data_IF_913954096370
#
_entry.id   IF_913954096370
#
_cell.length_a   1.000
_cell.length_b   1.000
_cell.length_c   1.000
_cell.angle_alpha   90.00
_cell.angle_beta   90.00
_cell.angle_gamma   90.00
#
_symmetry.space_group_name_H-M   'P 1'
#
loop_
_entity.id
_entity.type
_entity.pdbx_description
1 polymer ?
#
# COMPACT_ATOMS: atom_id res chain seq x y z
N UNK A 1 4.82 32.90 19.34
CA UNK A 1 4.47 31.47 18.15
C UNK A 1 4.34 31.71 16.82
N UNK A 2 5.39 31.63 16.14
CA UNK A 2 5.37 31.84 14.76
C UNK A 2 4.65 31.53 13.54
N UNK A 3 3.91 31.93 13.59
CA UNK A 3 3.04 31.40 12.02
C UNK A 3 3.81 31.06 10.83
N UNK A 4 3.91 29.34 10.73
CA UNK A 4 4.62 29.05 9.31
C UNK A 4 3.80 29.35 8.21
N UNK A 5 3.49 29.93 7.30
CA UNK A 5 2.98 29.90 5.87
C UNK A 5 3.69 29.07 5.03
N UNK A 6 2.09 28.21 4.87
CA UNK A 6 2.03 27.23 3.67
C UNK A 6 2.42 28.11 2.80
N UNK A 7 3.43 27.43 1.71
CA UNK A 7 4.10 27.88 0.51
C UNK A 7 2.67 27.44 -0.61
N UNK A 8 2.55 27.85 -0.77
CA UNK A 8 1.59 27.62 -2.07
C UNK A 8 2.51 27.25 -3.36
N UNK A 9 2.69 26.15 -3.77
CA UNK A 9 2.97 25.77 -4.79
C UNK A 9 2.40 25.99 -6.09
N UNK A 10 2.78 26.83 -6.95
CA UNK A 10 2.65 27.58 -7.63
C UNK A 10 1.78 26.42 -9.28
N UNK A 11 0.48 26.68 -9.69
CA UNK A 11 -0.27 25.96 -10.76
C UNK A 11 0.95 25.40 -11.75
N UNK A 12 1.68 26.34 -12.12
CA UNK A 12 2.84 26.16 -13.13
C UNK A 12 3.55 24.87 -12.62
N UNK A 13 4.19 24.57 -11.27
CA UNK A 13 4.67 23.81 -10.52
C UNK A 13 4.05 22.58 -10.47
N UNK A 14 2.86 22.81 -10.28
CA UNK A 14 1.98 21.47 -10.53
C UNK A 14 1.87 21.06 -12.06
N UNK A 15 1.52 21.75 -12.75
CA UNK A 15 1.68 20.71 -14.49
C UNK A 15 2.54 20.54 -14.62
N UNK A 16 3.86 21.16 -14.10
CA UNK A 16 5.29 20.99 -15.06
C UNK A 16 5.81 19.62 -14.18
N UNK A 17 5.09 19.09 -12.79
CA UNK A 17 5.49 17.93 -12.18
C UNK A 17 4.21 16.83 -13.04
N UNK A 18 3.27 17.28 -13.56
CA UNK A 18 2.18 16.47 -14.06
C UNK A 18 2.40 15.61 -15.44
N UNK A 19 2.55 16.91 -16.05
CA UNK A 19 3.28 16.70 -17.41
C UNK A 19 4.55 15.90 -17.64
N UNK A 20 5.32 15.84 -16.81
CA UNK A 20 6.69 14.66 -16.84
C UNK A 20 6.07 13.08 -16.34
N UNK A 21 4.53 13.54 -15.83
CA UNK A 21 3.94 12.13 -15.58
C UNK A 21 3.50 11.45 -16.93
N UNK A 22 2.97 11.99 -17.77
CA UNK A 22 2.15 11.58 -19.13
C UNK A 22 2.98 10.77 -20.22
N UNK A 23 3.99 11.12 -20.31
CA UNK A 23 5.30 10.30 -21.19
C UNK A 23 6.25 9.32 -20.55
N UNK A 24 6.84 9.22 -19.31
CA UNK A 24 7.65 8.87 -19.21
C UNK A 24 7.45 8.17 -17.95
N UNK A 25 7.37 6.23 -17.93
CA UNK A 25 7.09 5.71 -17.05
C UNK A 25 8.13 5.55 -16.21
N UNK A 26 8.36 6.70 -15.37
CA UNK A 26 10.05 6.80 -14.50
C UNK A 26 10.03 5.41 -13.31
N UNK A 27 10.19 4.71 -13.52
CA UNK A 27 10.50 3.77 -12.27
C UNK A 27 12.13 4.66 -12.06
N UNK A 28 11.54 5.65 -11.22
CA UNK A 28 13.26 5.99 -10.91
C UNK A 28 12.38 7.46 -9.80
N UNK A 29 11.96 6.93 -8.73
CA UNK A 29 11.99 8.11 -8.17
C UNK A 29 12.54 7.58 -6.39
N UNK A 30 13.68 7.88 -6.25
CA UNK A 30 14.09 8.28 -5.06
C UNK A 30 13.32 9.18 -3.67
N UNK A 31 11.95 8.38 -3.45
CA UNK A 31 11.12 8.91 -2.36
C UNK A 31 11.69 8.88 -1.09
N UNK A 32 11.97 9.76 -0.65
CA UNK A 32 12.66 9.78 0.86
C UNK A 32 10.98 9.00 1.82
N UNK A 33 11.35 7.74 1.49
CA UNK A 33 9.76 7.25 2.33
C UNK A 33 10.27 7.69 4.08
N UNK A 34 9.94 8.59 4.67
CA UNK A 34 8.89 8.60 5.67
C UNK A 34 8.45 7.53 5.76
N UNK A 35 8.24 6.22 5.74
CA UNK A 35 7.73 5.23 6.38
C UNK A 35 7.50 4.87 7.72
N UNK A 36 6.12 5.62 8.82
CA UNK A 36 6.01 5.04 10.05
C UNK A 36 5.11 3.71 9.38
N UNK A 37 6.00 2.37 9.18
CA UNK A 37 5.19 1.15 9.52
C UNK A 37 5.50 1.03 10.11
N UNK A 38 4.65 0.03 10.75
CA UNK A 38 5.00 -1.06 11.68
C UNK A 38 6.37 -1.65 12.74
N UNK A 39 7.00 -1.69 13.68
CA UNK A 39 7.38 -2.13 14.05
C UNK A 39 7.81 -3.89 13.93
N UNK A 40 8.28 -4.01 13.09
CA UNK A 40 9.22 -5.37 13.45
C UNK A 40 10.18 -5.32 12.45
N UNK A 41 11.16 -6.04 13.06
CA UNK A 41 12.83 -5.73 13.28
C UNK A 41 12.78 -6.57 11.55
N UNK A 42 12.60 -5.47 10.81
CA UNK A 42 12.64 -5.90 9.35
C UNK A 42 13.61 -4.52 9.02
N UNK A 43 15.04 -4.79 8.72
CA UNK A 43 16.01 -4.03 8.33
C UNK A 43 15.70 -2.58 7.26
N UNK A 44 16.30 -2.04 7.25
CA UNK A 44 15.74 -0.52 5.90
C UNK A 44 16.44 -1.17 4.40
N UNK A 45 14.99 -0.94 3.89
CA UNK A 45 15.45 -1.52 2.61
C UNK A 45 16.69 -0.75 1.85
N UNK A 46 17.41 -2.16 1.11
CA UNK A 46 18.65 -1.63 0.46
C UNK A 46 18.74 -1.59 -0.90
N UNK A 47 17.26 -1.99 -1.86
CA UNK A 47 17.25 -1.91 -2.62
C UNK A 47 15.27 -1.43 -2.74
N UNK A 48 14.55 0.01 -2.96
CA UNK A 48 13.40 -0.12 -2.61
C UNK A 48 13.02 0.84 -4.37
N UNK A 49 12.10 0.81 -4.94
CA UNK A 49 11.12 1.52 -5.87
C UNK A 49 9.89 1.42 -4.89
N UNK A 50 8.68 2.21 -6.24
CA UNK A 50 7.75 2.31 -5.63
C UNK A 50 6.70 1.02 -5.17
N UNK A 51 6.76 0.24 -5.78
CA UNK A 51 6.49 -1.22 -5.84
C UNK A 51 7.30 -2.41 -5.07
N UNK A 52 8.45 -2.50 -5.11
CA UNK A 52 9.01 -3.36 -4.70
C UNK A 52 10.41 -3.10 -3.73
N UNK A 53 10.65 -3.42 -2.54
CA UNK A 53 11.63 -3.00 -1.79
C UNK A 53 11.95 -4.80 -1.89
N UNK A 54 13.76 -4.56 -1.26
CA UNK A 54 14.30 -5.86 -1.03
C UNK A 54 15.72 -5.05 0.42
N UNK A 55 15.71 -5.90 1.31
CA UNK A 55 15.72 -5.89 2.30
C UNK A 55 17.38 -7.07 2.28
N UNK A 56 18.62 -6.45 3.04
CA UNK A 56 19.73 -7.02 3.13
C UNK A 56 19.72 -8.67 3.62
N UNK A 57 18.69 -8.74 4.52
CA UNK A 57 18.18 -10.09 4.92
C UNK A 57 17.59 -11.14 3.73
N UNK A 58 17.53 -10.57 2.63
CA UNK A 58 16.55 -10.72 1.38
C UNK A 58 14.83 -11.17 1.68
N UNK A 59 14.12 -10.24 2.74
CA UNK A 59 13.10 -9.88 2.64
C UNK A 59 12.64 -8.98 1.40
N UNK A 60 11.79 -9.88 0.48
CA UNK A 60 11.27 -9.26 -0.77
C UNK A 60 10.00 -8.98 -0.49
N UNK A 61 9.49 -7.31 -0.76
CA UNK A 61 7.68 -7.00 -0.26
C UNK A 61 7.47 -5.93 -1.30
N UNK A 62 5.94 -6.49 -1.93
CA UNK A 62 5.47 -5.38 -2.52
C UNK A 62 4.83 -4.62 -1.76
N UNK A 63 5.00 -3.34 -2.46
CA UNK A 63 3.94 -2.08 -2.16
C UNK A 63 2.35 -2.22 -2.72
N UNK A 64 1.55 -2.87 -2.04
CA UNK A 64 0.40 -3.09 -2.64
C UNK A 64 -0.64 -1.78 -2.84
N UNK A 65 -1.17 -1.09 -3.56
CA UNK A 65 -1.91 0.12 -3.74
C UNK A 65 -3.01 -0.35 -3.74
N UNK A 66 -3.72 -1.38 -3.42
CA UNK A 66 -4.73 -1.90 -3.56
C UNK A 66 -5.56 -2.57 -2.37
N UNK A 67 -6.67 -1.99 -2.00
CA UNK A 67 -7.44 -2.80 -0.42
C UNK A 67 -7.74 -4.00 -0.32
N UNK A 68 -7.49 -5.20 0.31
CA UNK A 68 -8.12 -6.52 0.03
C UNK A 68 -9.22 -6.56 0.77
N UNK A 69 -10.20 -6.68 0.06
CA UNK A 69 -11.61 -6.90 0.53
C UNK A 69 -12.71 -8.28 0.29
N UNK A 70 -11.48 -9.54 0.22
CA UNK A 70 -12.33 -10.42 -0.40
C UNK A 70 -11.83 -10.73 -2.02
N UNK A 71 -11.62 -10.21 -3.08
CA UNK A 71 -10.89 -10.35 -4.14
C UNK A 71 -9.88 -10.83 -4.23
N UNK A 72 -9.03 -11.34 -3.22
CA UNK A 72 -7.67 -11.72 -3.43
C UNK A 72 -6.60 -11.26 -3.82
N UNK A 73 -6.59 -9.69 -4.08
CA UNK A 73 -5.19 -8.60 -4.54
C UNK A 73 -3.81 -9.16 -3.87
N UNK A 74 -4.38 -9.59 -2.84
CA UNK A 74 -3.20 -9.73 -1.91
C UNK A 74 -2.32 -11.01 -2.36
N UNK A 75 -2.76 -12.03 -3.19
CA UNK A 75 -2.34 -12.94 -4.34
C UNK A 75 -1.65 -12.52 -5.37
N UNK A 76 -3.07 -12.20 -6.09
CA UNK A 76 -3.16 -11.73 -7.85
C UNK A 76 -1.55 -10.62 -8.27
N UNK A 77 -1.33 -9.93 -7.28
CA UNK A 77 -1.14 -8.39 -7.36
C UNK A 77 0.51 -8.86 -7.21
N UNK A 78 0.70 -9.48 -6.07
CA UNK A 78 2.23 -10.05 -5.74
C UNK A 78 2.50 -11.54 -6.80
N UNK A 79 1.50 -12.02 -7.10
CA UNK A 79 2.04 -13.12 -8.27
C UNK A 79 3.00 -12.46 -9.85
N UNK A 80 2.00 -11.39 -10.34
CA UNK A 80 2.45 -10.62 -11.51
C UNK A 80 4.14 -10.17 -10.73
N UNK A 81 4.40 -9.85 -9.66
CA UNK A 81 5.68 -9.30 -9.31
C UNK A 81 6.65 -10.42 -9.72
N UNK A 82 6.23 -11.47 -8.53
CA UNK A 82 6.57 -12.69 -8.30
C UNK A 82 7.28 -12.94 -9.49
N UNK A 83 6.21 -13.51 -10.99
CA UNK A 83 6.30 -14.17 -12.19
C UNK A 83 7.87 -13.44 -12.21
N UNK A 84 7.82 -12.39 -12.52
CA UNK A 84 8.91 -11.43 -13.25
C UNK A 84 10.48 -11.44 -12.83
N UNK A 85 10.65 -11.69 -11.10
CA UNK A 85 11.61 -11.75 -10.18
C UNK A 85 12.02 -12.99 -10.29
N UNK A 86 11.35 -14.01 -10.90
CA UNK A 86 11.72 -15.53 -10.77
C UNK A 86 11.65 -16.43 -8.99
N UNK A 87 10.69 -15.47 -8.48
CA UNK A 87 10.04 -15.83 -7.37
C UNK A 87 8.84 -16.77 -6.78
N UNK A 88 9.16 -17.84 -6.33
CA UNK A 88 7.83 -18.06 -5.72
C UNK A 88 7.19 -17.67 -5.10
N UNK A 89 5.66 -17.09 -5.20
CA UNK A 89 5.05 -16.41 -4.60
C UNK A 89 5.02 -16.28 -3.11
N UNK A 90 5.42 -17.52 -1.81
CA UNK A 90 5.63 -17.54 -0.86
C UNK A 90 6.71 -16.56 -0.59
N UNK A 91 7.83 -15.87 -1.32
CA UNK A 91 8.49 -15.00 -0.74
C UNK A 91 8.23 -13.94 -0.81
N UNK A 92 7.43 -13.67 -1.55
CA UNK A 92 6.99 -12.12 -1.49
C UNK A 92 6.30 -11.65 -0.07
N UNK A 93 6.44 -10.89 0.54
CA UNK A 93 5.43 -10.38 1.95
C UNK A 93 4.94 -9.15 1.02
N UNK A 94 3.47 -8.99 1.39
CA UNK A 94 2.48 -7.51 0.80
C UNK A 94 2.36 -6.14 1.90
N UNK A 95 2.65 -5.58 1.50
CA UNK A 95 2.60 -4.14 2.68
C UNK A 95 1.42 -3.28 1.79
N UNK A 96 0.92 -2.77 2.55
CA UNK A 96 -0.34 -1.61 2.00
C UNK A 96 0.48 -0.06 1.54
N UNK A 97 0.32 -0.11 0.50
CA UNK A 97 1.03 1.54 0.24
C UNK A 97 -0.09 2.43 1.11
N UNK A 98 0.88 3.40 1.06
CA UNK A 98 0.49 4.94 1.76
C UNK A 98 -0.41 5.53 0.80
N UNK A 99 -0.84 6.71 0.99
CA UNK A 99 -1.23 7.81 0.02
C UNK A 99 -0.11 8.39 -0.54
N UNK A 100 -0.35 8.00 -2.52
CA UNK A 100 0.60 9.24 -2.98
C UNK A 100 0.32 8.78 -4.66
N UNK A 101 0.97 9.90 -5.27
CA UNK A 101 0.26 9.38 -6.94
C UNK A 101 0.95 8.62 -7.57
N UNK A 102 1.65 7.97 -7.18
CA UNK A 102 2.54 7.13 -7.73
C UNK A 102 1.51 5.99 -8.16
N UNK A 103 0.45 5.73 -6.70
CA UNK A 103 -0.42 4.71 -6.85
C UNK A 103 -1.66 4.80 -7.18
N UNK A 104 -1.92 6.02 -8.06
CA UNK A 104 -3.12 6.22 -8.69
C UNK A 104 -3.79 5.38 -9.80
N UNK A 105 -4.81 4.35 -9.90
CA UNK A 105 -4.75 3.27 -10.92
C UNK A 105 -5.11 4.91 -11.81
N UNK A 106 -4.97 4.46 -13.13
CA UNK A 106 -4.95 5.29 -14.08
C UNK A 106 -6.19 5.13 -15.11
N UNK A 107 -6.29 3.86 -14.53
CA UNK A 107 -8.36 3.76 -14.90
C UNK A 107 -9.27 4.01 -14.65
N UNK A 108 -9.35 5.03 -13.33
CA UNK A 108 -9.94 5.45 -12.30
C UNK A 108 -9.41 6.74 -11.82
N UNK A 109 -8.68 7.25 -12.23
CA UNK A 109 -8.27 8.45 -11.92
C UNK A 109 -7.53 8.52 -10.25
N UNK A 110 -7.79 7.64 -9.35
CA UNK A 110 -7.12 7.89 -8.13
C UNK A 110 -6.87 6.48 -7.65
N UNK A 111 -6.60 6.34 -5.95
CA UNK A 111 -5.84 5.23 -5.30
C UNK A 111 -7.52 4.63 -4.98
N UNK A 112 -8.19 3.95 -6.19
CA UNK A 112 -9.09 3.66 -5.90
C UNK A 112 -9.08 1.97 -6.12
N UNK A 113 -9.79 1.20 -5.27
CA UNK A 113 -10.04 -0.47 -5.61
C UNK A 113 -11.61 -0.55 -6.00
N UNK A 114 -11.59 -0.74 -7.07
CA UNK A 114 -13.11 -0.83 -7.64
C UNK A 114 -12.93 -1.60 -9.21
N UNK A 115 -14.26 -1.43 -9.73
CA UNK A 115 -14.31 -1.35 -11.28
C UNK A 115 -13.61 -2.40 -11.76
N UNK A 116 -13.59 -3.76 -11.04
CA UNK A 116 -12.88 -4.88 -12.02
C UNK A 116 -11.19 -4.33 -12.45
N UNK A 117 -10.81 -2.69 -11.53
CA UNK A 117 -9.30 -2.55 -12.47
C UNK A 117 -8.29 -3.09 -11.99
N UNK A 118 -8.34 -3.69 -10.63
CA UNK A 118 -6.82 -3.92 -10.03
C UNK A 118 -5.66 -4.61 -10.43
N UNK A 119 -6.32 -5.76 -11.07
CA UNK A 119 -5.59 -6.58 -11.55
C UNK A 119 -4.78 -5.82 -13.37
N UNK A 120 -6.16 -5.45 -13.63
CA UNK A 120 -6.31 -5.34 -15.15
C UNK A 120 -5.29 -3.96 -15.53
N UNK A 121 -4.96 -3.08 -14.25
CA UNK A 121 -4.20 -1.87 -14.36
C UNK A 121 -3.09 -2.12 -13.98
N UNK A 122 -2.89 -3.06 -13.09
CA UNK A 122 -1.59 -3.63 -12.39
C UNK A 122 -0.54 -4.56 -13.29
N UNK A 123 -1.28 -5.45 -14.18
CA UNK A 123 -0.80 -6.23 -14.97
C UNK A 123 0.70 -6.18 -15.62
N UNK A 124 0.66 -4.85 -16.44
CA UNK A 124 2.28 -4.38 -17.21
C UNK A 124 2.56 -3.74 -15.91
N UNK A 125 2.47 -3.03 -15.34
CA UNK A 125 3.05 -2.19 -14.41
C UNK A 125 3.67 -3.02 -13.35
N UNK A 126 3.12 -3.81 -12.82
CA UNK A 126 3.56 -4.53 -11.25
C UNK A 126 5.09 -5.95 -12.18
N UNK A 127 4.38 -5.91 -13.25
CA UNK A 127 5.58 -6.95 -14.20
C UNK A 127 7.03 -6.19 -14.66
N UNK A 128 6.61 -4.98 -15.17
CA UNK A 128 7.83 -3.99 -15.64
C UNK A 128 8.55 -3.73 -14.27
N UNK A 129 7.80 -3.34 -12.84
CA UNK A 129 8.32 -3.05 -11.62
C UNK A 129 9.80 -4.16 -11.58
N UNK A 130 8.90 -5.76 -11.72
CA UNK A 130 9.71 -7.03 -11.67
C UNK A 130 10.58 -6.97 -12.10
N UNK A 131 10.41 -7.25 -13.13
CA UNK A 131 11.54 -7.22 -14.59
C UNK A 131 12.68 -6.50 -14.46
N UNK A 132 12.08 -5.21 -14.22
CA UNK A 132 13.07 -4.10 -14.41
C UNK A 132 14.27 -4.39 -13.08
N UNK A 133 13.57 -4.96 -12.02
CA UNK A 133 14.26 -5.05 -10.07
C UNK A 133 15.31 -6.20 -10.68
N UNK A 134 14.51 -7.31 -11.25
CA UNK A 134 15.18 -8.57 -11.75
C UNK A 134 16.83 -8.10 -12.47
N UNK A 135 16.66 -7.51 -13.55
CA UNK A 135 17.33 -6.93 -14.51
C UNK A 135 18.93 -6.23 -14.08
N UNK A 136 18.46 -5.14 -12.77
CA UNK A 136 20.05 -4.65 -12.10
C UNK A 136 20.16 -5.62 -11.15
N UNK A 137 19.44 -6.66 -10.71
CA UNK A 137 19.67 -7.32 -9.45
C UNK A 137 20.77 -8.02 -10.50
N UNK A 138 20.83 -9.05 -11.92
CA UNK A 138 21.90 -9.80 -12.72
C UNK A 138 22.73 -8.40 -12.66
N UNK A 139 22.42 -7.33 -13.12
CA UNK A 139 23.94 -6.36 -13.22
C UNK A 139 24.62 -6.58 -12.53
N UNK A 140 23.91 -6.07 -10.91
CA UNK A 140 24.87 -5.60 -9.69
C UNK A 140 25.85 -7.13 -9.88
N UNK A 141 25.10 -8.50 -9.56
CA UNK A 141 26.38 -9.32 -9.39
C UNK A 141 27.10 -9.86 -10.84
N UNK A 142 26.85 -9.51 -12.30
CA UNK A 142 27.69 -9.72 -13.07
C UNK A 142 28.83 -8.47 -12.93
N UNK A 143 28.52 -7.08 -12.35
CA UNK A 143 29.56 -6.13 -11.90
C UNK A 143 30.46 -6.96 -10.90
N UNK A 144 29.92 -7.44 -10.04
CA UNK A 144 30.38 -7.83 -8.54
C UNK A 144 31.63 -8.82 -8.99
N UNK A 145 31.28 -9.60 -10.34
CA UNK A 145 31.85 -10.64 -10.35
C UNK A 145 32.92 -10.38 -11.20
N UNK A 146 32.66 -9.27 -12.12
CA UNK A 146 33.52 -9.20 -13.58
C UNK A 146 33.29 -10.39 -14.57
N UNK A 147 31.46 -10.48 -15.28
CA UNK A 147 31.36 -11.67 -15.53
C UNK A 147 30.04 -11.03 -16.90
N UNK A 148 29.94 -11.57 -17.77
CA UNK A 148 28.51 -11.11 -18.56
C UNK A 148 27.80 -11.47 -17.82
N UNK A 149 26.38 -10.11 -17.70
CA UNK A 149 25.16 -10.37 -17.31
C UNK A 149 24.09 -11.80 -17.59
N UNK A 150 24.58 -11.92 -18.97
CA UNK A 150 24.14 -13.51 -19.92
C UNK A 150 24.52 -14.31 -19.02
N UNK A 151 25.63 -14.11 -18.43
CA UNK A 151 25.79 -15.82 -17.79
C UNK A 151 25.60 -15.69 -16.58
N UNK A 152 24.52 -15.01 -15.80
CA UNK A 152 23.82 -15.15 -14.63
C UNK A 152 22.59 -15.40 -14.75
N UNK A 153 21.95 -16.20 -14.09
CA UNK A 153 20.97 -16.26 -13.93
C UNK A 153 19.96 -16.04 -12.33
N UNK A 154 18.83 -15.55 -12.29
CA UNK A 154 18.08 -15.03 -11.45
C UNK A 154 16.97 -15.95 -11.40
N UNK A 155 16.92 -17.11 -9.92
CA UNK A 155 15.79 -17.78 -9.10
C UNK A 155 16.08 -18.04 -7.93
N UNK A 156 14.74 -17.66 -7.77
CA UNK A 156 14.39 -18.34 -5.98
C UNK A 156 15.08 -17.46 -5.08
N UNK A 157 15.19 -16.18 -5.25
CA UNK A 157 16.03 -15.01 -4.30
C UNK A 157 17.23 -14.92 -4.64
N UNK A 158 17.98 -15.57 -5.53
CA UNK A 158 19.46 -15.55 -5.67
C UNK A 158 19.86 -15.21 -7.65
N UNK A 159 20.39 -14.66 -7.78
CA UNK A 159 21.75 -14.71 -8.69
C UNK A 159 22.89 -15.61 -8.54
N UNK A 160 22.88 -16.34 -9.60
CA UNK A 160 24.03 -17.40 -9.88
C UNK A 160 24.89 -17.63 -11.16
N UNK A 161 25.95 -17.42 -11.28
CA UNK A 161 26.85 -18.08 -12.47
C UNK A 161 27.54 -19.24 -12.44
N UNK A 162 27.82 -19.74 -13.98
CA UNK A 162 28.38 -21.08 -14.33
C UNK A 162 29.19 -21.57 -13.32
N UNK A 163 30.05 -20.73 -12.96
CA UNK A 163 31.41 -20.84 -12.07
C UNK A 163 30.97 -21.14 -10.92
N UNK A 164 29.95 -21.26 -10.26
CA UNK A 164 29.56 -21.35 -8.90
C UNK A 164 29.53 -20.15 -8.16
N UNK A 165 29.88 -19.14 -8.62
CA UNK A 165 29.39 -17.68 -7.99
C UNK A 165 27.90 -17.26 -7.52
N UNK A 166 27.79 -17.24 -6.47
CA UNK A 166 26.01 -17.05 -6.06
C UNK A 166 25.84 -15.66 -4.90
N UNK A 167 24.68 -14.98 -5.09
CA UNK A 167 24.02 -13.87 -3.88
C UNK A 167 22.84 -13.57 -4.23
N UNK A 168 22.42 -13.67 -3.08
CA UNK A 168 21.30 -13.42 -2.54
C UNK A 168 20.68 -12.29 -3.36
N UNK A 169 19.24 -11.64 -3.63
CA UNK A 169 19.09 -10.58 -3.77
C UNK A 169 18.93 -9.55 -2.78
N UNK A 170 19.03 -9.58 -1.12
CA UNK A 170 19.61 -9.17 -0.81
C UNK A 170 21.07 -8.67 -0.42
N UNK A 171 22.04 -9.27 -0.62
CA UNK A 171 23.32 -9.38 -0.88
C UNK A 171 23.80 -8.37 -2.30
N UNK A 172 22.86 -8.04 -3.44
CA UNK A 172 23.16 -7.53 -4.30
C UNK A 172 22.17 -6.35 -4.41
N UNK A 173 21.21 -6.37 -3.42
CA UNK A 173 20.47 -5.19 -3.42
C UNK A 173 21.06 -3.38 -3.40
N UNK A 174 22.27 -3.62 -2.74
CA UNK A 174 22.80 -2.80 -2.53
C UNK A 174 23.61 -1.74 -3.71
N UNK A 175 23.89 -2.39 -4.12
CA UNK A 175 24.55 -2.68 -5.25
C UNK A 175 23.89 -2.11 -6.65
N UNK A 176 22.81 -3.18 -6.49
CA UNK A 176 21.93 -2.59 -7.26
C UNK A 176 20.73 -1.21 -7.61
N UNK A 177 20.88 -1.07 -6.10
CA UNK A 177 20.41 0.39 -6.01
C UNK A 177 21.17 1.62 -6.46
N UNK A 178 22.06 0.95 -6.82
CA UNK A 178 23.23 2.54 -7.63
C UNK A 178 22.87 2.28 -9.08
N UNK A 179 22.46 1.33 -9.59
CA UNK A 179 21.96 1.10 -11.12
C UNK A 179 21.24 2.06 -11.18
N UNK A 180 21.13 2.18 -12.95
CA UNK A 180 19.94 2.90 -13.39
C UNK A 180 19.01 1.76 -13.87
N UNK A 181 17.74 1.77 -13.53
CA UNK A 181 16.73 0.94 -13.57
C UNK A 181 16.15 0.75 -15.57
N UNK A 182 16.37 -0.25 -16.28
CA UNK A 182 15.66 0.12 -17.63
C UNK A 182 14.33 0.03 -17.83
N UNK A 183 14.51 1.56 -19.37
CA UNK A 183 12.71 1.88 -19.05
C UNK A 183 12.11 0.76 -19.70
N UNK A 184 12.59 -0.12 -20.44
CA UNK A 184 11.77 -0.89 -20.84
C UNK A 184 12.63 -2.41 -20.84
N UNK A 185 12.12 -2.78 -19.46
CA UNK A 185 12.38 -4.41 -19.40
C UNK A 185 11.99 -5.11 -20.18
N UNK A 186 12.69 -6.55 -20.74
CA UNK A 186 11.80 -7.43 -21.10
C UNK A 186 11.71 -8.34 -20.03
N UNK A 187 9.82 -8.34 -20.58
CA UNK A 187 9.41 -9.27 -19.90
C UNK A 187 8.88 -10.81 -20.35
N UNK A 188 8.98 -11.63 -19.51
CA UNK A 188 8.04 -12.94 -19.92
C UNK A 188 7.17 -13.04 -21.08
N UNK A 189 7.25 -14.29 -21.79
CA UNK A 189 6.30 -14.06 -22.28
C UNK A 189 5.46 -14.81 -21.50
N UNK A 190 3.73 -15.39 -21.81
CA UNK A 190 3.19 -16.15 -20.92
C UNK A 190 3.41 -17.81 -21.19
N UNK A 191 4.63 -18.31 -22.32
CA UNK A 191 4.57 -19.78 -22.03
C UNK A 191 5.59 -20.35 -20.98
N UNK A 192 6.13 -18.94 -20.95
CA UNK A 192 7.32 -18.95 -19.55
C UNK A 192 7.14 -18.88 -18.31
N UNK A 193 5.80 -18.48 -18.03
CA UNK A 193 5.34 -18.02 -16.64
C UNK A 193 5.10 -19.59 -15.81
N UNK A 194 5.60 -19.18 -14.66
CA UNK A 194 6.11 -19.70 -12.80
C UNK A 194 4.86 -19.90 -12.43
N UNK A 195 4.95 -18.59 -12.07
CA UNK A 195 3.68 -18.66 -11.20
C UNK A 195 2.24 -17.93 -11.78
N UNK A 196 2.09 -16.97 -12.63
CA UNK A 196 0.66 -16.85 -13.49
C UNK A 196 0.04 -17.91 -13.87
N UNK A 197 -0.98 -18.18 -13.57
CA UNK A 197 -1.76 -19.53 -13.65
C UNK A 197 -1.74 -20.95 -13.78
N UNK A 198 -0.86 -21.06 -12.92
CA UNK A 198 -0.29 -22.23 -12.26
C UNK A 198 -1.16 -22.65 -11.27
N UNK A 199 -1.81 -24.27 -11.20
CA UNK A 199 -2.69 -25.20 -10.47
C UNK A 199 -1.97 -24.68 -8.40
N UNK A 200 -0.50 -24.85 -8.46
CA UNK A 200 0.03 -24.64 -7.10
C UNK A 200 -0.07 -23.61 -6.62
N UNK A 201 -0.26 -22.13 -7.52
CA UNK A 201 -1.14 -20.77 -7.00
C UNK A 201 -2.05 -21.08 -5.58
N UNK A 202 -1.68 -20.29 -4.69
CA UNK A 202 -2.92 -20.79 -3.30
C UNK A 202 -2.57 -19.02 -2.65
N UNK A 203 -3.82 -18.70 -2.43
CA UNK A 203 -4.36 -17.95 -1.63
C UNK A 203 -3.36 -17.22 -0.78
N UNK A 204 -2.89 -16.52 -0.26
CA UNK A 204 -1.56 -16.23 0.69
C UNK A 204 -2.49 -15.50 2.02
N UNK A 205 -3.73 -15.37 2.07
CA UNK A 205 -4.70 -14.98 2.92
C UNK A 205 -5.52 -15.81 3.84
N UNK A 206 -5.50 -17.19 3.17
CA UNK A 206 -6.65 -18.19 3.69
C UNK A 206 -6.01 -18.56 4.60
N UNK A 207 -4.53 -19.36 5.21
CA UNK A 207 -4.30 -19.81 6.38
C UNK A 207 -4.60 -18.87 7.42
N UNK A 208 -4.94 -17.48 7.56
CA UNK A 208 -5.19 -16.72 8.61
C UNK A 208 -6.48 -16.17 8.25
N UNK A 209 -7.26 -16.67 7.57
CA UNK A 209 -8.74 -16.08 7.12
C UNK A 209 -9.27 -17.58 8.27
N UNK A 210 -8.94 -19.00 7.81
CA UNK A 210 -9.99 -19.92 8.17
C UNK A 210 -8.98 -20.33 9.21
N UNK A 211 -8.46 -19.64 10.39
CA UNK A 211 -7.65 -19.81 11.25
C UNK A 211 -8.53 -19.08 12.64
N UNK A 212 -9.41 -17.76 12.03
CA UNK A 212 -9.60 -16.78 13.23
C UNK A 212 -8.64 -15.50 13.12
N UNK A 213 -7.28 -15.74 12.63
CA UNK A 213 -6.22 -15.01 12.40
C UNK A 213 -5.85 -13.52 12.00
N UNK A 214 -7.28 -13.56 10.94
CA UNK A 214 -7.63 -12.40 10.42
C UNK A 214 -7.54 -10.96 11.11
N UNK A 215 -7.30 -9.98 10.81
CA UNK A 215 -6.92 -8.68 11.09
C UNK A 215 -7.88 -8.04 10.35
N UNK A 216 -9.31 -6.99 10.98
CA UNK A 216 -9.79 -6.34 9.68
C UNK A 216 -10.21 -4.98 10.26
N UNK A 217 -10.55 -3.98 9.75
CA UNK A 217 -10.22 -2.59 10.25
C UNK A 217 -11.07 -2.23 11.37
N UNK A 218 -11.71 -2.99 11.70
CA UNK A 218 -13.13 -3.13 13.01
C UNK A 218 -11.94 -4.24 14.18
N UNK A 219 -11.18 -4.77 14.03
CA UNK A 219 -9.87 -5.35 15.09
C UNK A 219 -9.14 -4.50 15.34
N UNK A 220 -8.71 -3.50 14.70
CA UNK A 220 -7.41 -2.80 15.12
C UNK A 220 -7.79 -2.26 16.42
N UNK A 221 -6.80 -2.33 17.14
CA UNK A 221 -6.42 -1.34 18.29
C UNK A 221 -5.11 -1.22 19.20
N UNK A 222 -5.27 -0.29 19.20
CA UNK A 222 -3.77 0.73 19.11
C UNK A 222 -3.82 1.57 21.10
N UNK A 223 -2.52 1.37 21.73
CA UNK A 223 -2.52 1.58 22.81
C UNK A 223 -3.01 2.98 22.82
N UNK A 224 -3.92 3.02 23.88
CA UNK A 224 -4.50 4.62 24.24
C UNK A 224 -5.68 4.83 23.04
N UNK A 225 -6.33 3.88 22.19
CA UNK A 225 -7.19 3.98 21.10
C UNK A 225 -8.73 4.33 21.70
N UNK A 226 -9.17 5.60 21.82
CA UNK A 226 -10.86 5.81 21.88
C UNK A 226 -11.58 5.59 20.90
N UNK A 227 -12.61 4.98 21.21
CA UNK A 227 -13.59 4.42 20.14
C UNK A 227 -14.56 5.50 19.35
N UNK A 228 -14.89 5.95 18.50
CA UNK A 228 -16.05 6.86 18.27
C UNK A 228 -17.26 6.72 17.71
N UNK A 229 -18.41 6.70 18.10
CA UNK A 229 -20.13 6.20 16.85
C UNK A 229 -20.31 8.11 16.99
N UNK A 230 -20.52 8.41 15.85
CA UNK A 230 -20.91 9.37 15.09
C UNK A 230 -22.32 9.41 14.72
N UNK A 231 -23.01 10.59 15.34
CA UNK A 231 -24.51 10.75 14.47
C UNK A 231 -24.45 11.86 13.21
N UNK A 232 -24.79 11.50 12.71
CA UNK A 232 -25.05 12.85 11.19
C UNK A 232 -26.44 12.87 11.15
N UNK A 233 -26.81 14.15 10.27
CA UNK A 233 -28.07 14.13 9.88
C UNK A 233 -28.45 12.83 9.05
N UNK A 234 -30.07 13.00 8.94
CA UNK A 234 -30.76 11.47 8.38
C UNK A 234 -30.37 12.45 6.55
N UNK A 235 -30.28 13.45 6.70
CA UNK A 235 -30.66 14.34 5.33
C UNK A 235 -28.77 14.74 5.14
N UNK A 236 -28.70 13.76 3.72
CA UNK A 236 -27.68 14.50 3.48
C UNK A 236 -26.94 15.79 3.03
N UNK A 237 -26.01 16.12 3.38
CA UNK A 237 -25.33 17.75 3.56
C UNK A 237 -25.68 18.24 4.85
N UNK A 238 -26.73 17.76 5.21
CA UNK A 238 -27.14 18.22 6.79
C UNK A 238 -26.27 18.39 7.74
N UNK A 239 -25.75 19.49 8.76
CA UNK A 239 -24.63 19.62 9.79
C UNK A 239 -25.81 20.08 11.29
N UNK A 240 -25.18 20.07 12.47
CA UNK A 240 -25.67 19.93 13.41
C UNK A 240 -25.43 21.42 13.86
N UNK A 241 -26.90 22.46 14.72
CA UNK A 241 -26.40 23.06 14.73
C UNK A 241 -26.89 23.47 16.39
N UNK A 242 -27.12 22.64 17.27
CA UNK A 242 -27.31 22.37 18.79
C UNK A 242 -27.08 20.76 19.49
N UNK A 243 -26.62 20.66 20.35
CA UNK A 243 -26.49 19.23 20.90
C UNK A 243 -26.70 18.93 22.49
N UNK A 244 -27.52 18.40 23.10
CA UNK A 244 -27.80 17.86 24.10
C UNK A 244 -26.55 16.97 24.36
N UNK A 245 -25.95 16.66 25.26
CA UNK A 245 -25.21 15.70 25.42
C UNK A 245 -24.99 15.17 26.96
N UNK A 246 -26.23 16.04 27.69
CA UNK A 246 -26.33 15.50 29.48
C UNK A 246 -26.59 14.07 29.63
N UNK A 247 -27.79 13.50 28.74
CA UNK A 247 -27.38 12.33 28.97
C UNK A 247 -26.02 11.01 28.39
N UNK A 248 -25.45 11.54 27.38
CA UNK A 248 -24.73 10.56 26.92
C UNK A 248 -23.73 10.56 27.90
N UNK A 249 -23.31 11.38 28.24
CA UNK A 249 -22.03 11.45 29.27
C UNK A 249 -21.92 11.13 30.42
N UNK A 250 -23.17 10.26 30.49
CA UNK A 250 -23.67 9.44 31.63
C UNK A 250 -23.83 7.73 31.41
N UNK A 251 -23.52 7.79 29.86
CA UNK A 251 -23.61 6.40 29.96
C UNK A 251 -22.13 6.21 30.55
N UNK A 252 -22.15 4.79 31.41
CA UNK A 252 -20.78 4.36 31.65
C UNK A 252 -19.85 4.01 30.58
N UNK A 253 -18.22 4.27 30.88
CA UNK A 253 -17.55 4.42 29.64
C UNK A 253 -17.23 5.53 28.12
N UNK A 254 -18.48 6.39 28.26
CA UNK A 254 -18.21 7.73 27.73
C UNK A 254 -17.37 8.39 28.36
N UNK A 255 -16.30 8.85 27.64
CA UNK A 255 -14.98 9.45 27.60
C UNK A 255 -15.36 10.95 27.48
N UNK A 256 -16.12 11.72 26.01
CA UNK A 256 -15.94 12.85 25.63
C UNK A 256 -16.73 12.87 24.29
N UNK A 257 -17.93 14.06 24.06
CA UNK A 257 -18.59 14.32 23.08
C UNK A 257 -17.82 15.57 22.41
N UNK A 258 -18.06 15.31 20.76
CA UNK A 258 -17.06 15.99 20.07
C UNK A 258 -18.36 16.60 18.69
N UNK A 259 -18.62 18.09 18.52
CA UNK A 259 -19.30 18.03 17.46
C UNK A 259 -17.87 18.51 16.31
N UNK A 260 -18.48 17.79 15.06
CA UNK A 260 -17.68 17.92 13.69
C UNK A 260 -18.15 18.66 12.67
N UNK A 261 -17.64 18.94 11.56
CA UNK A 261 -18.71 19.34 10.81
C UNK A 261 -19.60 19.29 10.04
N UNK A 262 -19.76 17.62 10.40
CA UNK A 262 -21.25 17.17 9.84
C UNK A 262 -22.04 16.32 10.41
N UNK A 263 -21.30 15.89 12.00
CA UNK A 263 -22.02 15.34 13.04
C UNK A 263 -21.64 15.87 14.39
N UNK A 264 -21.93 14.47 15.42
CA UNK A 264 -21.44 14.98 16.64
C UNK A 264 -21.49 13.76 16.78
N UNK A 265 -19.79 13.64 17.47
CA UNK A 265 -19.06 12.15 18.04
C UNK A 265 -19.01 12.05 19.32
N UNK A 266 -19.49 10.63 19.62
CA UNK A 266 -19.20 9.95 21.14
C UNK A 266 -18.49 9.22 21.09
N UNK A 267 -17.02 9.81 22.06
CA UNK A 267 -15.86 9.08 21.96
C UNK A 267 -16.29 8.13 24.09
N UNK A 268 -15.51 6.98 23.66
CA UNK A 268 -15.85 5.96 24.97
C UNK A 268 -14.33 5.12 24.72
N UNK A 269 -14.48 4.46 25.66
CA UNK A 269 -13.28 2.86 25.91
C UNK A 269 -14.01 1.96 25.08
N UNK A 270 -14.89 1.57 24.54
CA UNK A 270 -15.21 0.81 23.71
C UNK A 270 -16.46 0.85 22.62
N UNK A 271 -17.23 0.12 21.46
CA UNK A 271 -17.76 0.72 20.78
C UNK A 271 -19.36 0.45 21.23
N UNK A 272 -19.93 -0.36 22.62
CA UNK A 272 -21.15 -0.32 22.87
C UNK A 272 -21.29 1.02 23.52
N UNK A 273 -20.71 1.39 24.65
CA UNK A 273 -20.62 2.48 25.25
C UNK A 273 -20.78 3.63 24.32
N UNK A 274 -19.94 3.85 23.60
CA UNK A 274 -19.80 4.94 22.06
C UNK A 274 -21.10 5.11 21.18
N UNK A 275 -22.04 3.85 21.30
CA UNK A 275 -22.89 3.54 20.55
C UNK A 275 -23.92 3.98 21.48
N UNK A 276 -24.31 3.66 22.70
CA UNK A 276 -25.08 3.61 23.34
C UNK A 276 -25.38 5.40 24.07
N UNK A 277 -23.75 5.99 23.93
CA UNK A 277 -23.80 7.43 23.88
C UNK A 277 -24.58 8.32 23.06
N UNK A 278 -24.32 7.58 21.69
CA UNK A 278 -24.47 8.28 20.51
C UNK A 278 -25.98 8.58 20.85
N UNK A 279 -26.76 7.06 20.74
CA UNK A 279 -27.97 7.11 20.60
C UNK A 279 -28.95 8.26 22.24
N UNK A 280 -28.28 8.30 23.21
CA UNK A 280 -28.65 9.08 24.32
C UNK A 280 -28.43 10.71 23.60
N UNK A 281 -27.98 11.19 22.76
CA UNK A 281 -27.66 12.44 22.17
C UNK A 281 -29.38 13.21 21.35
N UNK A 282 -29.26 14.40 21.87
CA UNK A 282 -30.42 14.75 21.40
C UNK A 282 -30.09 16.34 20.23
N UNK A 283 -29.86 15.98 19.55
CA UNK A 283 -28.94 17.14 18.20
C UNK A 283 -30.51 17.62 17.63
N UNK A 284 -30.05 18.97 17.26
CA UNK A 284 -31.19 19.56 16.26
C UNK A 284 -29.93 19.80 15.06
N UNK A 285 -30.88 19.74 14.11
CA UNK A 285 -30.01 19.10 12.75
C UNK A 285 -30.40 20.62 11.79
N UNK A 286 -29.54 21.24 10.77
CA UNK A 286 -29.84 22.14 9.95
C UNK A 286 -29.76 20.99 8.29
N UNK A 287 -31.09 20.93 7.53
CA UNK A 287 -31.11 19.93 6.74
C UNK A 287 -30.43 20.69 5.75
N UNK A 288 -30.62 21.39 5.74
CA UNK A 288 -29.80 22.28 4.35
C UNK A 288 -30.89 22.29 3.03
N UNK A 289 -30.53 22.42 2.17
CA UNK A 289 -30.83 22.59 0.67
C UNK A 289 -31.68 20.99 0.00
N UNK A 290 -31.53 20.20 1.01
CA UNK A 290 -31.35 18.94 0.51
C UNK A 290 -32.60 18.68 1.42
N UNK A 291 -33.38 19.39 2.68
CA UNK A 291 -34.65 18.58 3.39
C UNK A 291 -35.76 18.97 2.26
N UNK A 292 -36.48 17.58 1.80
CA UNK A 292 -37.75 17.35 1.55
C UNK A 292 -38.67 17.45 2.28
#
# INVERSE_FOLDING_TARGET
MKNQSLKNSSRRQFIQQSSALTGAFVIGMHLPLTSQAATGDAGKPALANAWVQITPNNQITLICARSEMGQDVYTSLPALLAEELNLPLSMIRVEIAGVAPVYINAMLGGQITGGSTSVREAFDKLRTAGAATRMVLVQAAAQRWNVAATDCKAMNGKVTHSSGKSATYGELAADAAKLTLPEKPVLKSPANFMVIGKETMRRLDTPSKVAGKAVYGIDVKIPGMAIASLAQCPVIGGTPTAFDASAALKVSGVIKVVQISDGVAVLAKDFYAARKGRDALKITWNEGSNAG
#
